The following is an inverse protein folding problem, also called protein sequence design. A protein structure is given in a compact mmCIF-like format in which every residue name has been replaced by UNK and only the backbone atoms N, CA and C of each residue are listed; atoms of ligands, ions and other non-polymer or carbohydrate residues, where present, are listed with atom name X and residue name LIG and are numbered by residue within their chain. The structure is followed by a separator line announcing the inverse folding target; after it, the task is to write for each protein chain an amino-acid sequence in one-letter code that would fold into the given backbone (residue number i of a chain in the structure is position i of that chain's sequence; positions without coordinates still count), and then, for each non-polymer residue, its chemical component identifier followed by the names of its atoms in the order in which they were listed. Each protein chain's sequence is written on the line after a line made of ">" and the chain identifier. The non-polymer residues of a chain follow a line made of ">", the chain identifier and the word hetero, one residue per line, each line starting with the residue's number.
data_IF_413927966903
#
_entry.id   IF_413927966903
#
_cell.length_a   1.000
_cell.length_b   1.000
_cell.length_c   1.000
_cell.angle_alpha   90.00
_cell.angle_beta   90.00
_cell.angle_gamma   90.00
#
_symmetry.space_group_name_H-M   'P 1'
#
loop_
_entity.id
_entity.type
_entity.pdbx_description
1 polymer ?
#
# COMPACT_ATOMS: atom_id res chain seq x y z
N UNK A 1 -2.76 13.88 5.37
CA UNK A 1 -1.87 13.26 6.01
C UNK A 1 -0.34 13.11 4.87
N UNK A 2 -0.96 13.11 3.63
CA UNK A 2 0.31 13.54 2.79
C UNK A 2 0.89 14.31 2.87
N UNK A 3 0.20 15.54 2.95
CA UNK A 3 1.49 16.92 2.94
C UNK A 3 2.11 17.03 4.33
N UNK A 4 1.55 16.51 5.29
CA UNK A 4 2.27 16.00 6.66
C UNK A 4 3.51 15.37 6.91
N UNK A 5 3.77 14.61 6.10
CA UNK A 5 4.68 13.41 5.44
C UNK A 5 5.38 13.91 4.36
N UNK A 6 5.44 15.29 3.45
CA UNK A 6 6.09 14.93 2.24
C UNK A 6 5.94 13.83 1.56
N UNK A 7 5.10 13.03 1.46
CA UNK A 7 4.77 11.38 0.76
C UNK A 7 4.94 12.00 -0.75
N UNK A 8 5.38 11.06 -1.31
CA UNK A 8 5.26 10.74 -2.84
C UNK A 8 4.68 9.83 -3.22
N UNK A 9 3.24 10.09 -3.74
CA UNK A 9 2.40 9.07 -3.48
C UNK A 9 2.71 7.81 -4.32
N UNK A 10 3.12 7.80 -5.70
CA UNK A 10 3.98 6.63 -6.50
C UNK A 10 4.89 6.08 -5.98
N UNK A 11 5.82 6.33 -4.76
CA UNK A 11 6.57 5.56 -4.14
C UNK A 11 5.80 5.60 -2.59
N UNK A 12 4.69 5.35 -2.22
CA UNK A 12 3.61 4.90 -1.03
C UNK A 12 3.12 3.65 -1.81
N UNK A 13 2.54 2.77 -0.49
CA UNK A 13 1.74 1.50 -0.72
C UNK A 13 0.99 2.11 0.32
N UNK A 14 -0.58 1.66 -0.17
CA UNK A 14 -1.63 1.57 1.14
C UNK A 14 -2.04 0.46 1.51
N UNK A 15 -2.06 0.50 2.72
CA UNK A 15 -2.55 -0.93 3.55
C UNK A 15 -3.12 -1.02 4.55
N UNK A 16 -4.54 -1.33 4.03
CA UNK A 16 -6.35 -2.06 4.71
C UNK A 16 -6.87 -2.83 4.87
N UNK A 17 -7.96 -3.24 5.24
CA UNK A 17 -8.69 -4.40 5.45
C UNK A 17 -10.21 -3.79 5.26
N UNK A 18 -10.36 -2.15 4.86
CA UNK A 18 -11.13 -1.81 4.78
C UNK A 18 -11.55 -1.44 2.92
N UNK A 19 -12.19 -2.54 2.34
CA UNK A 19 -12.10 -2.32 0.75
C UNK A 19 -12.83 -1.42 0.29
N UNK A 20 -13.62 -0.25 0.82
CA UNK A 20 -14.32 1.03 0.12
C UNK A 20 -13.13 2.08 0.60
N UNK A 21 -11.92 1.94 0.94
CA UNK A 21 -11.10 2.77 1.03
C UNK A 21 -10.33 2.91 -0.02
N UNK A 22 -10.50 1.57 -0.35
CA UNK A 22 -9.38 1.24 -1.92
C UNK A 22 -9.67 2.53 -3.03
N UNK A 23 -10.97 2.47 -3.09
CA UNK A 23 -11.46 3.53 -4.59
C UNK A 23 -10.71 4.87 -4.35
N UNK A 24 -10.88 5.75 -3.49
CA UNK A 24 -10.06 7.10 -3.07
C UNK A 24 -9.20 6.62 -2.82
N UNK A 25 -7.91 5.44 -2.54
CA UNK A 25 -6.63 5.54 -2.55
C UNK A 25 -5.72 4.88 -4.44
N UNK A 26 -6.98 4.58 -4.73
CA UNK A 26 -6.30 4.23 -6.45
C UNK A 26 -6.64 5.02 -6.90
N UNK A 27 -7.67 6.05 -6.53
CA UNK A 27 -7.70 7.64 -7.24
C UNK A 27 -7.17 8.77 -7.22
N UNK A 28 -5.68 8.33 -6.29
CA UNK A 28 -4.62 9.11 -6.02
C UNK A 28 -3.26 8.84 -6.55
N UNK A 29 -3.33 7.29 -7.05
CA UNK A 29 -2.36 6.84 -7.62
C UNK A 29 -1.41 5.65 -6.91
N UNK A 30 -2.28 5.64 -5.25
CA UNK A 30 -1.49 4.66 -4.80
C UNK A 30 -1.46 3.08 -4.98
N UNK A 31 -0.23 2.28 -4.75
CA UNK A 31 -0.35 1.06 -5.06
C UNK A 31 -0.73 0.61 -3.59
N UNK A 32 -2.03 -0.14 -3.88
CA UNK A 32 -2.69 -0.88 -2.64
C UNK A 32 -2.62 -2.48 -1.97
N UNK A 33 -2.19 -2.70 -1.20
CA UNK A 33 -2.46 -3.97 -0.36
C UNK A 33 -3.71 -4.23 0.41
N UNK A 34 -4.95 -5.36 0.10
CA UNK A 34 -5.70 -5.61 0.71
C UNK A 34 -5.31 -6.33 2.15
N UNK A 35 -5.30 -5.87 3.18
CA UNK A 35 -4.63 -6.49 4.58
C UNK A 35 -5.61 -7.30 5.14
N UNK A 36 -6.62 -8.36 4.18
CA UNK A 36 -7.19 -9.39 4.83
C UNK A 36 -5.84 -10.40 5.72
N UNK A 37 -7.06 -10.88 6.83
CA UNK A 37 -6.47 -12.10 7.88
C UNK A 37 -5.97 -13.11 6.74
N UNK A 38 -5.33 -13.23 6.88
CA UNK A 38 -3.97 -14.96 6.59
C UNK A 38 -3.09 -14.31 5.26
N UNK A 39 -3.02 -13.35 5.04
CA UNK A 39 -2.06 -12.49 4.32
C UNK A 39 -0.72 -12.85 3.84
N UNK A 40 0.27 -13.14 3.15
CA UNK A 40 1.40 -12.66 3.56
C UNK A 40 1.81 -11.76 2.75
N UNK A 41 2.24 -10.57 3.76
CA UNK A 41 2.59 -9.26 3.61
C UNK A 41 4.17 -9.11 2.60
N UNK A 42 4.84 -10.33 3.00
CA UNK A 42 6.07 -10.43 2.21
C UNK A 42 5.83 -10.69 1.36
N UNK A 43 5.02 -11.44 0.67
CA UNK A 43 4.73 -11.69 -0.70
C UNK A 43 4.04 -10.71 -1.60
N UNK A 44 3.36 -9.90 -0.84
CA UNK A 44 2.17 -8.60 -1.17
C UNK A 44 3.67 -7.81 -1.77
N UNK A 45 4.40 -7.91 -0.58
CA UNK A 45 5.34 -6.39 -0.70
C UNK A 45 6.29 -6.87 -1.85
N UNK A 46 7.11 -8.14 -2.17
CA UNK A 46 7.67 -8.46 -3.41
C UNK A 46 7.26 -8.78 -4.38
N UNK A 47 6.12 -8.23 -4.74
CA UNK A 47 5.05 -7.54 -6.02
C UNK A 47 5.72 -6.13 -6.40
N UNK A 48 6.29 -5.55 -5.64
CA UNK A 48 6.72 -4.45 -5.38
C UNK A 48 8.04 -4.24 -5.45
N UNK A 49 8.91 -5.01 -6.08
CA UNK A 49 10.38 -4.82 -5.84
C UNK A 49 10.68 -4.49 -4.18
N UNK A 50 9.88 -4.57 -3.40
CA UNK A 50 10.42 -4.01 -2.11
C UNK A 50 11.18 -5.52 -1.64
N UNK A 51 12.40 -5.40 -1.08
CA UNK A 51 13.79 -6.20 -0.21
C UNK A 51 13.00 -5.86 0.98
N UNK A 52 12.77 -6.81 1.34
CA UNK A 52 12.91 -7.49 3.26
C UNK A 52 13.99 -7.78 3.81
N UNK A 53 15.03 -8.05 3.32
CA UNK A 53 15.73 -9.04 3.46
C UNK A 53 17.49 -8.25 4.13
N UNK A 54 17.18 -6.52 4.24
CA UNK A 54 17.91 -6.06 4.76
C UNK A 54 18.73 -5.54 6.41
#
# INVERSE_FOLDING_TARGET
>A
MIDQYNLILEECIYLDDLMELFKPAEGLGLKIIDAKSGIDFRKELSKFDIDLNS
#
